data_IF_992024695829
#
_entry.id   IF_992024695829
#
_cell.length_a   1.000
_cell.length_b   1.000
_cell.length_c   1.000
_cell.angle_alpha   90.00
_cell.angle_beta   90.00
_cell.angle_gamma   90.00
#
_symmetry.space_group_name_H-M   'P 1'
#
loop_
_entity.id
_entity.type
_entity.pdbx_description
1 polymer ?
#
# COMPACT_ATOMS: atom_id res chain seq x y z
N UNK A 1 7.91 31.72 -74.09
CA UNK A 1 9.17 31.18 -72.90
C UNK A 1 9.07 29.61 -72.53
N UNK A 2 9.73 29.06 -72.80
CA UNK A 2 11.30 28.59 -73.52
C UNK A 2 12.16 28.85 -72.26
N UNK A 3 13.47 28.32 -72.06
CA UNK A 3 14.18 28.06 -70.97
C UNK A 3 14.16 28.01 -69.68
N UNK A 4 14.70 27.26 -68.91
CA UNK A 4 16.25 26.77 -68.74
C UNK A 4 16.06 25.08 -67.68
N UNK A 5 16.81 24.55 -68.36
CA UNK A 5 17.31 23.14 -67.66
C UNK A 5 18.57 23.65 -66.86
N UNK A 6 18.91 23.12 -65.69
CA UNK A 6 19.77 22.46 -64.95
C UNK A 6 19.74 21.87 -63.44
N UNK A 7 19.69 20.35 -63.82
CA UNK A 7 20.52 19.36 -63.22
C UNK A 7 22.08 20.43 -62.39
N UNK A 8 21.74 20.17 -61.28
CA UNK A 8 23.05 19.99 -60.35
C UNK A 8 23.11 18.43 -59.68
N UNK A 9 23.77 17.45 -59.74
CA UNK A 9 24.09 16.26 -59.17
C UNK A 9 24.97 16.98 -58.27
N UNK A 10 24.85 16.80 -56.99
CA UNK A 10 25.92 16.83 -55.97
C UNK A 10 25.90 15.43 -55.53
N UNK A 11 26.51 14.19 -56.34
CA UNK A 11 26.93 13.30 -55.72
C UNK A 11 27.89 13.62 -55.18
N UNK A 12 28.14 13.65 -53.78
CA UNK A 12 29.23 13.96 -52.90
C UNK A 12 29.85 12.69 -53.53
N UNK A 13 31.55 13.11 -54.25
CA UNK A 13 32.58 12.11 -54.41
C UNK A 13 33.46 11.89 -52.94
N UNK A 14 33.28 10.52 -52.75
CA UNK A 14 34.35 9.80 -51.64
C UNK A 14 35.42 10.01 -52.46
N UNK A 15 36.16 10.64 -52.92
CA UNK A 15 37.84 10.82 -53.04
C UNK A 15 38.33 10.51 -51.37
N UNK A 16 38.11 8.91 -51.53
CA UNK A 16 39.11 8.07 -50.55
C UNK A 16 40.54 8.13 -51.90
N UNK A 17 41.19 9.31 -51.87
CA UNK A 17 42.87 9.33 -52.40
C UNK A 17 43.83 8.06 -52.66
N UNK A 18 43.23 7.15 -53.81
CA UNK A 18 43.90 6.28 -53.87
C UNK A 18 45.48 5.99 -53.68
N UNK A 19 45.86 6.15 -52.68
CA UNK A 19 47.55 6.19 -52.19
C UNK A 19 48.10 5.53 -52.87
N UNK A 20 49.13 5.76 -53.75
CA UNK A 20 49.38 4.57 -54.67
C UNK A 20 50.54 4.09 -53.91
N UNK A 21 50.63 2.25 -53.99
CA UNK A 21 51.65 2.16 -52.62
C UNK A 21 52.92 2.46 -52.99
N UNK A 22 53.58 3.17 -52.22
CA UNK A 22 54.95 3.62 -51.97
C UNK A 22 55.80 2.28 -51.25
N UNK A 23 57.12 1.76 -51.84
CA UNK A 23 57.40 0.16 -51.58
C UNK A 23 58.03 1.49 -49.93
N UNK A 24 58.87 0.14 -49.42
CA UNK A 24 59.32 0.88 -48.20
C UNK A 24 60.74 0.93 -48.10
N UNK A 25 61.90 1.64 -48.58
CA UNK A 25 63.02 1.60 -48.53
C UNK A 25 64.15 1.45 -47.80
N UNK A 26 63.66 1.72 -46.42
CA UNK A 26 64.17 1.29 -45.34
C UNK A 26 63.69 1.30 -44.19
N UNK A 27 64.62 0.10 -42.75
CA UNK A 27 63.66 -0.18 -41.87
C UNK A 27 63.71 0.73 -41.09
N UNK A 28 64.47 2.36 -41.45
CA UNK A 28 63.72 3.01 -40.21
C UNK A 28 62.31 3.96 -40.86
N UNK A 29 62.10 3.80 -42.18
CA UNK A 29 61.06 3.85 -43.03
C UNK A 29 60.03 3.09 -42.88
N UNK A 30 59.98 1.70 -41.96
CA UNK A 30 58.98 0.72 -41.86
C UNK A 30 58.59 1.18 -40.25
N UNK A 31 59.54 1.35 -39.21
CA UNK A 31 59.50 1.75 -37.72
C UNK A 31 59.00 2.65 -37.87
N UNK A 32 58.79 3.77 -38.41
CA UNK A 32 58.18 4.99 -38.52
C UNK A 32 56.87 4.45 -38.80
N UNK A 33 56.39 3.97 -39.97
CA UNK A 33 55.05 3.80 -40.42
C UNK A 33 54.47 3.10 -39.48
N UNK A 34 55.03 1.80 -38.52
CA UNK A 34 54.49 1.03 -37.85
C UNK A 34 54.01 1.81 -36.74
N UNK A 35 55.22 2.74 -35.82
CA UNK A 35 54.98 3.27 -35.00
C UNK A 35 53.68 4.76 -35.22
N UNK A 36 53.42 4.87 -35.76
CA UNK A 36 52.37 6.00 -36.69
C UNK A 36 50.98 5.11 -36.48
N UNK A 37 51.32 4.31 -36.88
CA UNK A 37 49.84 3.53 -37.19
C UNK A 37 49.50 2.89 -35.27
N UNK A 38 50.65 2.33 -34.85
CA UNK A 38 50.00 2.33 -33.26
C UNK A 38 49.82 3.38 -32.70
N UNK A 39 50.29 4.35 -32.68
CA UNK A 39 50.23 5.55 -32.11
C UNK A 39 48.17 5.96 -32.16
N UNK A 40 48.10 6.17 -33.74
CA UNK A 40 46.78 6.13 -34.11
C UNK A 40 46.08 5.06 -33.52
N UNK A 41 46.00 3.61 -33.38
CA UNK A 41 45.25 2.95 -32.42
C UNK A 41 45.37 3.01 -31.56
N UNK A 42 46.05 3.25 -30.55
CA UNK A 42 45.78 3.86 -28.99
C UNK A 42 45.63 5.23 -28.73
N UNK A 43 45.48 6.07 -29.23
CA UNK A 43 44.73 7.02 -29.29
C UNK A 43 43.46 7.15 -29.56
N UNK A 44 42.56 6.43 -30.46
CA UNK A 44 41.43 6.28 -30.47
C UNK A 44 40.31 5.44 -29.32
N UNK A 45 41.11 4.70 -28.40
CA UNK A 45 40.50 4.55 -26.89
C UNK A 45 41.34 5.00 -26.14
N UNK A 46 42.04 6.59 -26.07
CA UNK A 46 42.29 7.06 -24.83
C UNK A 46 41.67 7.24 -23.75
N UNK A 47 40.56 7.86 -23.88
CA UNK A 47 39.32 8.22 -23.27
C UNK A 47 38.51 6.76 -22.55
N UNK A 48 39.05 5.44 -23.16
CA UNK A 48 38.35 4.09 -23.08
C UNK A 48 38.00 4.12 -21.39
N UNK A 49 39.31 3.95 -20.72
CA UNK A 49 39.24 3.73 -19.12
C UNK A 49 38.75 4.67 -18.58
N UNK A 50 39.01 6.22 -18.90
CA UNK A 50 37.91 7.15 -18.31
C UNK A 50 36.09 7.02 -18.75
N UNK A 51 36.13 6.66 -19.99
CA UNK A 51 34.37 6.44 -19.88
C UNK A 51 34.09 5.39 -18.89
N UNK A 52 34.86 3.92 -18.88
CA UNK A 52 34.49 2.96 -18.30
C UNK A 52 34.36 3.58 -16.90
N UNK A 53 35.28 4.42 -16.18
CA UNK A 53 35.55 4.28 -14.96
C UNK A 53 34.01 5.20 -14.61
N UNK A 54 34.04 6.03 -15.47
CA UNK A 54 32.73 6.63 -15.19
C UNK A 54 31.25 6.23 -15.04
N UNK A 55 31.08 5.54 -16.43
CA UNK A 55 29.83 4.39 -16.14
C UNK A 55 29.85 3.35 -14.81
N UNK A 56 31.05 2.89 -14.94
CA UNK A 56 31.03 1.98 -13.38
C UNK A 56 30.49 2.83 -12.22
N UNK A 57 31.12 4.42 -12.13
CA UNK A 57 30.55 5.09 -10.60
C UNK A 57 28.96 5.42 -11.22
N UNK A 58 29.06 5.95 -11.97
CA UNK A 58 27.45 6.14 -12.68
C UNK A 58 26.57 4.72 -11.78
N UNK A 59 26.54 3.41 -12.89
CA UNK A 59 25.69 2.44 -11.82
C UNK A 59 25.72 2.78 -10.45
N UNK A 60 26.90 2.71 -10.18
CA UNK A 60 27.23 2.68 -8.79
C UNK A 60 25.92 3.39 -8.29
N UNK A 61 26.44 5.03 -8.14
CA UNK A 61 25.70 5.97 -7.96
C UNK A 61 24.03 5.77 -8.18
N UNK A 62 23.10 5.28 -9.60
CA UNK A 62 21.89 4.57 -10.13
C UNK A 62 21.95 3.74 -8.62
N UNK A 63 22.50 2.74 -8.55
CA UNK A 63 21.85 1.90 -7.69
C UNK A 63 21.78 2.14 -6.23
N UNK A 64 22.83 2.95 -5.60
CA UNK A 64 22.60 3.46 -4.43
C UNK A 64 21.25 4.34 -4.49
N UNK A 65 20.81 5.31 -5.28
CA UNK A 65 20.02 5.88 -5.27
C UNK A 65 18.45 5.44 -5.09
N UNK A 66 18.60 4.50 -6.17
CA UNK A 66 17.59 3.59 -5.92
C UNK A 66 17.21 2.69 -4.69
N UNK A 67 18.27 2.44 -3.94
CA UNK A 67 18.10 2.23 -2.50
C UNK A 67 17.68 2.69 -1.64
N UNK A 68 18.45 4.57 -2.05
CA UNK A 68 18.00 5.40 -1.16
C UNK A 68 16.46 5.99 -1.46
N UNK A 69 15.83 5.99 -2.06
CA UNK A 69 14.37 6.16 -2.67
C UNK A 69 13.51 5.38 -2.04
N UNK A 70 14.03 3.48 -2.50
CA UNK A 70 13.19 3.08 -1.64
C UNK A 70 12.87 3.16 -0.44
N UNK A 71 14.16 3.04 0.42
CA UNK A 71 13.91 3.58 1.82
C UNK A 71 13.04 4.55 2.50
N UNK A 72 13.07 5.95 1.41
CA UNK A 72 12.29 6.77 1.56
C UNK A 72 11.12 6.15 1.04
N UNK A 73 10.45 6.14 0.06
CA UNK A 73 9.60 5.65 0.21
C UNK A 73 8.95 4.46 1.27
N UNK A 74 9.27 3.46 1.67
CA UNK A 74 8.87 3.10 2.90
C UNK A 74 9.01 3.62 4.14
N UNK A 75 9.63 4.46 4.19
CA UNK A 75 9.46 5.40 5.53
C UNK A 75 8.25 6.41 5.39
N UNK A 76 8.23 6.82 4.06
CA UNK A 76 6.83 7.78 3.94
C UNK A 76 5.27 7.10 3.96
N UNK A 77 5.38 5.86 3.78
CA UNK A 77 4.27 4.41 3.59
C UNK A 77 3.73 4.41 4.78
N UNK A 78 4.84 3.98 5.90
CA UNK A 78 4.93 3.94 7.37
C UNK A 78 4.34 4.91 8.25
N UNK A 79 5.02 6.63 7.65
CA UNK A 79 4.69 7.49 8.18
C UNK A 79 2.84 7.98 8.03
N UNK A 80 2.63 7.85 6.71
CA UNK A 80 1.21 7.93 6.34
C UNK A 80 0.12 7.02 7.14
N UNK A 81 0.76 5.57 6.56
CA UNK A 81 -0.24 4.78 7.53
C UNK A 81 -0.65 4.95 8.80
N UNK A 82 0.51 5.61 9.71
CA UNK A 82 0.57 6.27 11.29
C UNK A 82 -0.59 7.41 11.29
N UNK A 83 -0.52 8.23 10.17
CA UNK A 83 -1.05 9.62 9.84
C UNK A 83 -2.76 9.42 9.76
N UNK A 84 -2.96 8.26 9.09
CA UNK A 84 -4.25 7.97 8.45
C UNK A 84 -5.07 7.15 9.79
N UNK A 85 -4.15 6.21 10.46
CA UNK A 85 -4.55 5.75 11.49
C UNK A 85 -4.93 6.82 12.52
N UNK A 86 -3.95 7.80 12.95
CA UNK A 86 -4.49 8.72 13.53
C UNK A 86 -5.67 9.96 13.55
N UNK A 87 -6.03 10.21 12.20
CA UNK A 87 -6.53 10.76 11.56
C UNK A 87 -8.25 10.08 11.88
N UNK A 88 -8.54 8.82 11.43
CA UNK A 88 -9.57 7.84 11.48
C UNK A 88 -9.85 7.66 12.97
N UNK A 89 -8.64 7.57 13.92
CA UNK A 89 -9.15 7.40 15.20
C UNK A 89 -9.82 8.58 16.25
N UNK A 90 -9.03 9.90 15.80
CA UNK A 90 -9.45 11.36 15.92
C UNK A 90 -11.01 11.88 15.05
N UNK A 91 -11.22 11.21 14.12
CA UNK A 91 -12.49 11.75 13.80
C UNK A 91 -13.56 10.33 13.99
N UNK A 92 -13.42 9.55 14.23
CA UNK A 92 -14.44 8.64 15.21
C UNK A 92 -14.30 9.40 16.52
N UNK A 93 -13.08 9.44 17.39
CA UNK A 93 -13.30 9.76 18.61
C UNK A 93 -14.62 11.60 18.83
N UNK A 94 -14.31 12.32 17.74
CA UNK A 94 -14.99 13.31 17.66
C UNK A 94 -16.64 13.25 17.05
N UNK A 95 -16.53 11.88 16.26
CA UNK A 95 -17.95 11.42 16.04
C UNK A 95 -18.93 11.07 17.35
N UNK A 96 -17.88 10.45 17.94
CA UNK A 96 -18.65 9.63 19.23
C UNK A 96 -19.07 10.49 20.10
N UNK A 97 -17.92 11.28 20.22
CA UNK A 97 -18.35 12.44 21.25
C UNK A 97 -19.71 13.54 20.95
N UNK A 98 -19.70 13.63 19.69
CA UNK A 98 -20.81 14.39 19.00
C UNK A 98 -21.91 14.24 19.37
N UNK A 99 -22.56 12.60 19.05
CA UNK A 99 -23.46 12.08 19.38
C UNK A 99 -23.80 11.00 19.85
N UNK A 100 -22.85 11.11 21.35
CA UNK A 100 -22.87 10.29 22.13
C UNK A 100 -23.02 8.87 22.64
N UNK A 101 -22.27 8.62 21.86
CA UNK A 101 -22.11 6.70 21.69
C UNK A 101 -20.61 6.39 21.79
N UNK A 102 -20.40 5.19 22.76
CA UNK A 102 -18.67 5.51 22.83
C UNK A 102 -18.00 4.70 21.23
N UNK A 103 -16.53 5.33 21.38
CA UNK A 103 -15.86 5.41 20.34
C UNK A 103 -15.35 4.13 19.79
N UNK A 104 -15.53 2.92 20.34
CA UNK A 104 -15.21 1.42 20.09
C UNK A 104 -16.55 0.77 19.53
N UNK A 105 -17.88 1.31 19.63
CA UNK A 105 -18.78 0.83 18.81
C UNK A 105 -18.94 1.35 17.62
N UNK A 106 -17.86 2.50 16.92
CA UNK A 106 -18.31 3.23 15.44
C UNK A 106 -17.48 2.55 14.74
N UNK A 107 -18.26 1.77 13.45
CA UNK A 107 -17.77 1.15 12.58
C UNK A 107 -17.08 1.59 11.28
N UNK A 108 -16.01 1.52 10.81
CA UNK A 108 -16.04 2.31 9.27
C UNK A 108 -14.13 3.03 9.69
N UNK A 109 -14.11 3.59 8.29
CA UNK A 109 -12.64 4.36 7.93
C UNK A 109 -13.05 5.92 7.58
N UNK A 110 -14.48 6.36 7.45
CA UNK A 110 -14.89 7.81 7.12
C UNK A 110 -15.74 8.00 8.56
N UNK A 111 -16.33 9.77 8.43
CA UNK A 111 -17.11 10.73 9.27
C UNK A 111 -18.13 9.61 8.54
N UNK A 112 -18.66 9.91 7.28
CA UNK A 112 -20.04 9.76 7.20
C UNK A 112 -20.49 8.35 7.35
N UNK A 113 -19.20 7.27 7.92
CA UNK A 113 -19.53 6.12 8.07
C UNK A 113 -19.42 5.78 9.56
N UNK A 114 -19.01 6.35 10.55
CA UNK A 114 -18.83 6.80 12.07
C UNK A 114 -20.21 7.29 11.94
N UNK A 115 -20.61 8.01 11.29
CA UNK A 115 -22.12 8.80 11.59
C UNK A 115 -23.48 8.09 11.65
N UNK A 116 -23.51 6.74 10.46
CA UNK A 116 -24.57 5.92 10.22
C UNK A 116 -24.11 5.08 11.45
N UNK A 117 -23.25 4.61 11.68
CA UNK A 117 -23.08 3.79 12.58
C UNK A 117 -23.49 3.97 14.19
N UNK A 118 -23.15 5.39 14.51
CA UNK A 118 -23.66 6.08 15.61
C UNK A 118 -25.25 5.91 15.52
N UNK A 119 -26.26 6.49 14.42
CA UNK A 119 -27.29 6.68 14.58
C UNK A 119 -27.96 5.63 14.38
N UNK A 120 -27.40 4.45 13.84
CA UNK A 120 -27.94 3.19 13.70
C UNK A 120 -27.87 2.33 15.46
N UNK A 121 -27.03 2.87 16.21
CA UNK A 121 -27.03 2.77 17.46
C UNK A 121 -27.60 3.11 18.15
N UNK A 122 -27.79 4.26 17.62
CA UNK A 122 -29.21 4.97 18.66
C UNK A 122 -30.41 4.85 18.42
N UNK A 123 -30.49 4.23 17.13
CA UNK A 123 -31.86 3.80 16.84
C UNK A 123 -32.12 2.08 17.53
N UNK A 124 -31.02 1.69 17.59
CA UNK A 124 -31.19 0.16 18.28
C UNK A 124 -31.29 0.29 19.77
N UNK A 125 -30.52 1.81 20.55
CA UNK A 125 -30.88 1.75 22.26
C UNK A 125 -32.20 2.29 22.07
N UNK A 126 -33.10 2.99 21.46
CA UNK A 126 -34.26 3.71 21.42
C UNK A 126 -35.48 2.20 21.63
N UNK A 127 -35.31 1.08 20.73
CA UNK A 127 -35.83 0.07 20.31
C UNK A 127 -35.52 -0.90 21.73
N UNK A 128 -34.53 -0.92 22.01
CA UNK A 128 -34.70 -1.65 23.64
C UNK A 128 -34.89 -1.11 24.66
N UNK A 129 -34.99 0.12 24.78
CA UNK A 129 -35.40 0.92 26.00
C UNK A 129 -36.84 0.61 26.23
N UNK A 130 -37.60 -0.32 25.37
CA UNK A 130 -38.72 -0.90 25.64
C UNK A 130 -38.71 -1.51 26.59
N UNK A 131 -39.18 -1.88 28.47
CA UNK A 131 -39.24 -3.29 28.69
C UNK A 131 -40.45 -3.93 28.45
N UNK A 132 -39.89 -4.84 27.86
CA UNK A 132 -40.46 -6.08 27.56
C UNK A 132 -41.28 -6.78 29.09
N UNK A 133 -42.48 -6.41 29.25
CA UNK A 133 -43.13 -6.88 30.28
C UNK A 133 -42.75 -8.85 30.33
N UNK A 134 -42.48 -8.98 31.29
CA UNK A 134 -42.53 -10.52 31.56
C UNK A 134 -43.80 -11.45 31.35
N UNK A 135 -43.98 -12.34 30.57
CA UNK A 135 -44.60 -13.15 30.03
C UNK A 135 -45.49 -13.32 31.09
N UNK A 136 -47.38 -13.55 31.54
CA UNK A 136 -47.65 -14.17 32.77
C UNK A 136 -47.40 -15.60 32.14
N UNK A 137 -47.09 -16.27 33.44
CA UNK A 137 -46.80 -17.78 33.51
C UNK A 137 -48.06 -18.42 33.63
N UNK A 138 -49.35 -18.92 32.49
CA UNK A 138 -50.33 -19.56 32.11
C UNK A 138 -50.48 -20.43 33.38
N UNK A 139 -49.38 -20.92 33.98
CA UNK A 139 -49.05 -22.03 35.28
C UNK A 139 -49.23 -20.96 36.61
N UNK A 140 -49.15 -19.88 36.79
CA UNK A 140 -49.45 -18.96 38.25
C UNK A 140 -50.80 -19.08 38.95
N UNK A 141 -51.57 -20.08 39.11
CA UNK A 141 -52.50 -20.26 39.65
C UNK A 141 -53.11 -21.39 39.29
N UNK A 142 -52.75 -22.22 38.33
CA UNK A 142 -53.33 -23.69 38.00
C UNK A 142 -53.19 -24.26 38.55
N UNK A 143 -54.11 -24.45 39.92
CA UNK A 143 -54.26 -25.64 40.65
C UNK A 143 -54.53 -27.29 39.50
N UNK A 144 -53.56 -27.46 39.09
CA UNK A 144 -53.55 -29.01 38.78
C UNK A 144 -53.36 -29.92 39.98
N UNK A 145 -54.41 -30.25 40.81
CA UNK A 145 -54.18 -31.81 41.67
C UNK A 145 -55.36 -32.57 41.80
N UNK A 146 -55.73 -33.47 41.64
CA UNK A 146 -56.70 -34.25 41.61
C UNK A 146 -57.36 -34.52 42.98
N UNK A 147 -58.73 -34.27 43.35
CA UNK A 147 -59.09 -34.50 44.60
C UNK A 147 -58.07 -35.04 45.78
N UNK A 148 -57.96 -34.76 47.14
CA UNK A 148 -57.87 -35.20 47.97
C UNK A 148 -59.63 -34.72 49.06
N UNK A 149 -60.08 -35.88 49.24
CA UNK A 149 -61.48 -36.20 49.59
C UNK A 149 -61.20 -35.63 51.08
N UNK A 150 -62.34 -34.71 51.30
CA UNK A 150 -62.02 -34.72 53.02
C UNK A 150 -62.57 -35.87 53.94
N UNK A 151 -61.62 -35.97 54.90
CA UNK A 151 -61.17 -36.58 55.55
C UNK A 151 -59.93 -36.48 56.18
N UNK A 152 -59.90 -35.91 57.83
CA UNK A 152 -58.88 -35.61 58.38
C UNK A 152 -58.53 -34.06 58.79
N UNK A 153 -59.11 -33.56 59.27
CA UNK A 153 -59.31 -31.93 59.51
C UNK A 153 -59.19 -32.03 61.35
N UNK A 154 -59.36 -33.61 62.11
CA UNK A 154 -59.26 -33.31 63.27
C UNK A 154 -58.20 -34.22 64.12
N UNK A 155 -57.10 -34.56 63.05
CA UNK A 155 -55.73 -35.51 64.01
C UNK A 155 -54.74 -34.87 64.32
N UNK A 156 -55.02 -33.53 64.25
CA UNK A 156 -53.53 -32.53 64.95
C UNK A 156 -53.78 -32.12 66.38
N UNK A 157 -54.86 -32.49 67.04
CA UNK A 157 -55.25 -32.14 68.06
C UNK A 157 -55.74 -32.94 68.96
N UNK A 158 -55.11 -34.19 69.14
CA UNK A 158 -55.75 -35.23 69.91
C UNK A 158 -53.97 -36.10 70.24
N UNK A 159 -52.79 -35.18 70.79
CA UNK A 159 -51.82 -35.70 70.87
C UNK A 159 -51.04 -34.89 72.13
N UNK A 160 -51.94 -34.68 72.85
CA UNK A 160 -51.24 -33.63 74.00
C UNK A 160 -52.04 -34.21 75.19
N UNK A 161 -51.68 -34.65 76.36
CA UNK A 161 -51.84 -35.32 77.71
C UNK A 161 -53.04 -36.16 78.24
N UNK A 162 -52.12 -37.64 78.22
CA UNK A 162 -52.06 -38.48 78.64
C UNK A 162 -50.84 -38.67 79.98
N UNK A 163 -51.05 -38.74 81.33
CA UNK A 163 -50.05 -38.37 82.36
C UNK A 163 -49.49 -39.80 81.76
#
# INVERSE_FOLDING_TARGET
MADEIGSDSAAAENEGTAASFTPIESQEALDRIIGERVARERNKYADYDTLRDKAARYDAAEAANLSEVEKAVKRAEVAEARARDLEVSTARAQVAAARGVPAGLLSGGTVEEFEASAEALLKFRGEQATPRAPRPDPRQGASTGPGISGANLTDWLRGELIK
#
